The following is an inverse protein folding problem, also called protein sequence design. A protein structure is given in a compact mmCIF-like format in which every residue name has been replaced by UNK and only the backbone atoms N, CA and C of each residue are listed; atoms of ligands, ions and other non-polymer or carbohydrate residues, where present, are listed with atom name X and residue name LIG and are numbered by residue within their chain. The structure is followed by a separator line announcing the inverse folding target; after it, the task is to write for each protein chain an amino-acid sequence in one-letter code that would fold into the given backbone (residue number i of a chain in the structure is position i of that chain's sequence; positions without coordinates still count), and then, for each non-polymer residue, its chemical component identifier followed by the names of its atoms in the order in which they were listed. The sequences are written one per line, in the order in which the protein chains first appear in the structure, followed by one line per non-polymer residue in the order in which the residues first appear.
data_IF_511503435655
#
_entry.id   IF_511503435655
#
_cell.length_a   1.000
_cell.length_b   1.000
_cell.length_c   1.000
_cell.angle_alpha   90.00
_cell.angle_beta   90.00
_cell.angle_gamma   90.00
#
_symmetry.space_group_name_H-M   'P 1'
#
loop_
_entity.id
_entity.type
_entity.pdbx_description
1 polymer ?
#
# COMPACT_ATOMS: atom_id res chain seq x y z
N UNK A 1 25.76 -4.73 5.65
CA UNK A 1 25.30 -6.34 6.09
C UNK A 1 25.62 -6.85 6.57
N UNK A 2 26.82 -6.69 7.19
CA UNK A 2 27.21 -7.47 8.41
C UNK A 2 26.47 -6.71 10.18
N UNK A 3 26.48 -5.16 9.88
CA UNK A 3 26.41 -4.40 10.97
C UNK A 3 24.64 -4.82 11.38
N UNK A 4 23.69 -4.93 10.05
CA UNK A 4 22.22 -4.78 10.09
C UNK A 4 21.82 -6.39 10.73
N UNK A 5 22.36 -7.03 10.41
CA UNK A 5 22.07 -8.70 11.09
C UNK A 5 22.70 -8.51 12.29
N UNK A 6 23.81 -7.93 12.75
CA UNK A 6 24.15 -7.83 14.09
C UNK A 6 23.31 -7.27 15.10
N UNK A 7 22.80 -6.13 14.43
CA UNK A 7 21.85 -5.38 15.62
C UNK A 7 20.77 -6.15 15.31
N UNK A 8 20.14 -6.96 14.80
CA UNK A 8 18.85 -7.17 14.66
C UNK A 8 19.16 -8.45 15.92
N UNK A 9 20.48 -9.58 15.72
CA UNK A 9 20.65 -10.71 16.91
C UNK A 9 21.03 -9.89 18.15
N UNK A 10 21.45 -9.11 18.69
CA UNK A 10 21.36 -8.26 19.69
C UNK A 10 20.25 -7.55 20.52
N UNK A 11 18.85 -7.84 19.67
CA UNK A 11 17.40 -6.90 19.67
C UNK A 11 16.54 -7.61 20.49
N UNK A 12 17.31 -7.00 22.45
CA UNK A 12 16.79 -7.71 22.83
C UNK A 12 16.10 -6.76 24.15
N UNK A 13 14.92 -7.01 25.05
CA UNK A 13 14.22 -5.98 25.96
C UNK A 13 15.40 -4.97 26.76
N UNK A 14 16.32 -6.01 27.67
CA UNK A 14 17.76 -5.48 27.92
C UNK A 14 18.65 -4.02 27.19
N UNK A 15 18.47 -4.45 25.98
CA UNK A 15 19.41 -3.40 25.18
C UNK A 15 18.69 -2.79 24.33
N UNK A 16 17.27 -2.97 23.58
CA UNK A 16 16.54 -2.34 22.76
C UNK A 16 16.36 -0.85 22.88
N UNK A 17 16.39 -0.32 23.85
CA UNK A 17 16.48 1.24 23.97
C UNK A 17 17.63 1.89 23.81
N UNK A 18 18.90 1.17 23.23
CA UNK A 18 19.96 1.81 23.63
C UNK A 18 20.31 2.02 22.10
N UNK A 19 19.77 0.19 21.61
CA UNK A 19 20.02 0.66 19.88
C UNK A 19 19.19 0.79 19.16
N UNK A 20 18.32 1.72 19.44
CA UNK A 20 17.17 2.26 19.01
C UNK A 20 17.81 3.19 18.62
N UNK A 21 18.18 4.12 18.86
CA UNK A 21 19.39 5.32 18.39
C UNK A 21 20.12 4.79 17.18
N UNK A 22 20.89 3.79 16.97
CA UNK A 22 21.71 3.09 16.11
C UNK A 22 20.75 3.22 15.23
N UNK A 23 19.98 2.36 15.34
CA UNK A 23 18.87 1.92 14.30
C UNK A 23 17.97 2.78 13.65
N UNK A 24 17.93 3.94 13.86
CA UNK A 24 17.24 5.10 13.55
C UNK A 24 18.59 5.86 12.12
N UNK A 25 19.49 5.46 12.97
CA UNK A 25 20.86 6.42 12.19
C UNK A 25 21.24 5.05 10.91
N UNK A 26 20.89 3.76 10.71
CA UNK A 26 21.83 2.83 10.21
C UNK A 26 19.98 3.43 8.98
N UNK A 27 18.69 3.48 9.17
CA UNK A 27 17.62 2.97 8.49
C UNK A 27 17.85 4.49 7.99
N UNK A 28 18.16 5.88 8.11
CA UNK A 28 18.08 7.29 7.93
C UNK A 28 19.39 6.67 6.53
N UNK A 29 20.52 6.41 7.21
CA UNK A 29 21.50 6.33 6.21
C UNK A 29 20.97 5.06 4.94
N UNK A 30 20.44 4.28 5.04
CA UNK A 30 20.22 2.80 4.24
C UNK A 30 18.89 3.85 3.26
N UNK A 31 18.42 4.05 3.76
CA UNK A 31 17.19 5.28 2.79
C UNK A 31 17.48 6.40 1.96
N UNK A 32 18.58 6.81 2.41
CA UNK A 32 19.60 7.27 1.56
C UNK A 32 20.82 7.18 0.52
N UNK A 33 21.32 6.27 0.62
CA UNK A 33 22.18 5.58 -0.12
C UNK A 33 21.39 4.34 -1.30
N UNK A 34 20.06 4.27 -1.19
CA UNK A 34 19.38 3.47 -2.31
C UNK A 34 19.93 1.60 -1.90
N UNK A 35 19.71 1.66 -0.35
CA UNK A 35 19.66 0.25 0.83
C UNK A 35 17.92 0.46 1.47
N UNK A 36 17.11 0.50 0.74
CA UNK A 36 16.03 0.74 1.13
C UNK A 36 15.50 -0.72 1.58
N UNK A 37 15.96 -1.88 1.23
CA UNK A 37 15.44 -2.92 1.01
C UNK A 37 16.00 -3.67 2.32
N UNK A 38 17.12 -3.34 2.44
CA UNK A 38 18.10 -3.63 3.67
C UNK A 38 17.44 -3.00 4.86
N UNK A 39 17.29 -1.90 4.86
CA UNK A 39 16.30 -1.23 5.67
C UNK A 39 15.50 -1.61 6.38
N UNK A 40 13.98 -1.98 5.35
CA UNK A 40 13.19 -2.65 5.46
C UNK A 40 13.42 -3.96 6.24
N UNK A 41 14.16 -5.31 6.04
CA UNK A 41 14.61 -6.27 6.27
C UNK A 41 15.04 -5.87 7.77
N UNK A 42 15.80 -4.84 8.20
CA UNK A 42 15.99 -5.00 9.84
C UNK A 42 14.93 -4.66 10.09
N UNK A 43 14.12 -4.00 9.76
CA UNK A 43 13.01 -3.32 10.65
C UNK A 43 12.35 -4.24 10.61
N UNK A 44 12.37 -5.61 9.65
CA UNK A 44 11.06 -6.50 10.08
C UNK A 44 11.63 -7.62 10.91
N UNK A 45 12.94 -7.69 10.89
CA UNK A 45 13.19 -8.54 11.88
C UNK A 45 13.37 -8.01 13.28
N UNK A 46 13.04 -6.88 14.12
CA UNK A 46 13.33 -6.31 15.21
C UNK A 46 11.59 -5.38 14.88
N UNK A 47 10.67 -5.93 14.61
CA UNK A 47 9.20 -5.68 14.75
C UNK A 47 9.15 -3.66 14.74
N UNK A 48 9.69 -3.41 13.95
CA UNK A 48 9.76 -1.58 13.78
C UNK A 48 9.85 -1.17 12.35
N UNK A 49 9.15 -2.05 11.96
CA UNK A 49 8.30 -1.69 10.95
C UNK A 49 7.51 0.53 10.23
N UNK A 50 7.14 0.95 11.62
CA UNK A 50 7.01 2.13 12.14
C UNK A 50 7.78 2.94 12.12
N UNK A 51 9.62 2.89 11.67
CA UNK A 51 9.95 3.64 11.84
C UNK A 51 10.21 4.37 10.08
N UNK A 52 9.86 3.15 9.00
CA UNK A 52 9.86 3.37 7.68
C UNK A 52 9.51 4.63 7.11
N UNK A 53 8.09 4.80 7.93
CA UNK A 53 7.31 6.09 7.54
C UNK A 53 7.72 7.74 7.36
N UNK A 54 9.03 7.52 8.24
CA UNK A 54 9.59 8.72 8.55
C UNK A 54 10.63 9.10 8.01
N UNK A 55 11.15 8.04 6.89
CA UNK A 55 12.29 8.08 5.89
C UNK A 55 11.65 7.85 4.38
N UNK A 56 10.65 8.00 4.06
CA UNK A 56 9.89 7.11 2.86
C UNK A 56 9.59 8.85 2.54
N UNK A 57 10.26 8.66 0.86
CA UNK A 57 10.21 9.84 0.17
C UNK A 57 9.18 9.21 -1.32
N UNK A 58 9.21 10.68 -2.14
CA UNK A 58 9.13 10.59 -3.55
C UNK A 58 9.77 9.30 -4.09
N UNK A 59 10.88 9.81 -4.25
CA UNK A 59 11.88 8.53 -5.01
C UNK A 59 12.51 7.30 -4.23
N UNK A 60 11.70 6.88 -3.29
CA UNK A 60 12.18 5.41 -2.53
C UNK A 60 10.70 4.71 -2.23
N UNK A 61 9.84 5.19 -2.36
CA UNK A 61 8.45 4.72 -1.65
C UNK A 61 7.62 3.57 -2.51
N UNK A 62 8.27 4.11 -3.77
CA UNK A 62 7.58 3.17 -4.76
C UNK A 62 8.17 1.49 -4.59
N UNK A 63 9.70 1.47 -4.17
CA UNK A 63 10.52 0.14 -4.16
C UNK A 63 9.96 -0.45 -3.10
N UNK A 64 10.18 0.67 -1.88
CA UNK A 64 10.16 0.09 -0.74
C UNK A 64 8.11 -0.50 -0.17
N UNK A 65 7.70 0.16 -0.91
CA UNK A 65 5.91 -0.42 -0.47
C UNK A 65 5.96 -1.72 -1.79
N UNK A 66 6.81 -2.06 -2.73
CA UNK A 66 6.71 -3.00 -3.96
C UNK A 66 7.20 -4.45 -3.43
N UNK A 67 8.38 -4.21 -2.29
CA UNK A 67 8.79 -5.12 -1.65
C UNK A 67 8.28 -5.48 -0.62
N UNK A 68 7.60 -4.77 0.42
CA UNK A 68 6.84 -4.76 1.65
C UNK A 68 5.47 -5.65 0.95
N UNK A 69 4.66 -5.30 -0.36
CA UNK A 69 3.62 -6.15 -0.53
C UNK A 69 4.17 -7.75 -1.27
N UNK A 70 5.79 -7.72 -1.78
CA UNK A 70 6.44 -9.02 -2.10
C UNK A 70 5.98 -9.93 -0.78
N UNK A 71 6.60 -9.62 0.74
CA UNK A 71 7.35 -9.68 1.66
C UNK A 71 5.29 -10.53 2.19
N UNK A 72 4.80 -9.33 2.04
CA UNK A 72 3.43 -9.77 3.00
C UNK A 72 2.68 -11.10 2.34
N UNK A 73 3.41 -11.25 1.24
CA UNK A 73 2.75 -12.93 0.70
C UNK A 73 3.15 -13.87 1.18
N UNK A 74 4.64 -13.60 2.07
CA UNK A 74 5.05 -14.88 2.54
C UNK A 74 5.09 -14.88 4.11
N UNK A 75 4.35 -14.03 4.67
CA UNK A 75 4.38 -13.91 6.20
C UNK A 75 2.67 -14.23 6.32
N UNK A 76 2.67 -14.95 7.62
CA UNK A 76 1.06 -15.27 8.04
C UNK A 76 -0.09 -14.14 8.95
N UNK A 77 -0.69 -14.27 9.01
CA UNK A 77 -1.91 -13.22 9.93
C UNK A 77 -1.40 -13.30 11.41
N UNK A 78 -1.13 -11.97 11.80
CA UNK A 78 -1.58 -11.08 11.53
C UNK A 78 -0.50 -9.87 10.40
N UNK A 79 0.90 -10.58 10.76
CA UNK A 79 1.72 -9.53 10.07
C UNK A 79 1.73 -9.30 8.80
N UNK A 80 0.80 -10.02 7.87
CA UNK A 80 0.94 -9.82 6.81
C UNK A 80 -0.36 -8.36 6.24
N UNK A 81 -1.18 -8.43 7.64
CA UNK A 81 -2.46 -7.37 7.14
C UNK A 81 -1.80 -6.26 7.72
N UNK A 82 -0.89 -5.82 8.92
CA UNK A 82 -0.06 -5.00 9.19
C UNK A 82 1.04 -4.43 8.39
N UNK A 83 1.70 -5.39 7.39
CA UNK A 83 2.18 -4.66 6.17
C UNK A 83 1.55 -4.11 5.62
N UNK A 84 -0.19 -4.52 4.56
CA UNK A 84 -0.44 -4.23 3.73
C UNK A 84 -1.12 -3.12 4.13
N UNK A 85 -1.26 -2.60 5.47
CA UNK A 85 -1.79 -1.54 6.63
C UNK A 85 -1.16 -0.39 5.83
N UNK A 86 -0.10 -0.27 6.57
CA UNK A 86 1.16 0.50 6.21
C UNK A 86 1.56 0.53 5.25
N UNK A 87 1.39 0.17 3.82
CA UNK A 87 1.49 0.45 2.29
C UNK A 87 0.42 1.05 2.32
N UNK A 88 -0.91 0.37 2.75
CA UNK A 88 -2.25 1.19 2.04
C UNK A 88 -2.11 3.08 2.65
N UNK A 89 -2.01 2.99 3.74
CA UNK A 89 -1.33 4.30 4.47
C UNK A 89 -0.29 5.34 3.73
N UNK A 90 0.57 4.48 2.84
CA UNK A 90 1.78 5.20 2.26
C UNK A 90 1.35 5.67 0.60
N UNK A 91 0.39 4.91 0.54
CA UNK A 91 0.17 5.18 -0.77
C UNK A 91 -0.87 6.05 -0.98
N UNK A 92 -1.67 6.62 0.33
CA UNK A 92 -2.99 7.52 0.65
C UNK A 92 -2.12 8.64 0.98
N UNK A 93 -0.94 8.73 1.48
CA UNK A 93 0.22 9.71 1.61
C UNK A 93 0.38 10.17 0.29
N UNK A 94 0.80 9.63 -0.42
CA UNK A 94 1.52 9.63 -1.66
C UNK A 94 0.38 10.36 -2.77
N UNK A 95 -0.75 9.83 -2.69
CA UNK A 95 -1.94 10.33 -3.82
C UNK A 95 -2.24 8.91 -4.47
N UNK A 96 -1.24 8.01 -4.26
CA UNK A 96 -1.52 6.85 -4.96
C UNK A 96 -2.72 5.89 -5.51
N UNK A 97 -3.72 6.47 -5.35
CA UNK A 97 -4.85 6.00 -5.34
C UNK A 97 -5.94 4.78 -5.68
N UNK A 98 -5.17 4.44 -7.09
CA UNK A 98 -5.15 2.82 -7.54
C UNK A 98 -4.82 2.43 -6.77
N UNK A 99 -3.71 2.28 -6.83
CA UNK A 99 -2.79 1.40 -5.57
C UNK A 99 -3.02 0.82 -4.12
N UNK A 100 -3.33 2.03 -3.88
CA UNK A 100 -4.07 2.26 -2.73
C UNK A 100 -5.10 1.16 -2.55
N UNK A 101 -6.54 1.20 -3.66
CA UNK A 101 -7.84 0.33 -3.48
C UNK A 101 -6.82 -0.45 -3.63
N UNK A 102 -6.08 -1.02 -4.99
CA UNK A 102 -5.95 -2.69 -5.05
C UNK A 102 -5.33 -3.02 -3.52
N UNK A 103 -4.45 -2.38 -3.00
CA UNK A 103 -4.40 -3.06 -1.35
C UNK A 103 -5.57 -3.15 -0.35
N UNK A 104 -6.61 -2.44 -0.40
CA UNK A 104 -7.57 -1.94 0.30
C UNK A 104 -8.07 -3.81 0.18
N UNK A 105 -8.63 -3.52 -1.60
CA UNK A 105 -9.33 -5.02 -1.72
C UNK A 105 -8.66 -6.22 -1.69
N UNK A 106 -7.22 -6.21 -1.51
CA UNK A 106 -6.45 -7.51 -1.40
C UNK A 106 -6.58 -7.54 0.69
N UNK A 107 -7.12 -6.79 1.25
CA UNK A 107 -6.87 -6.79 2.60
C UNK A 107 -8.65 -7.44 3.21
N UNK A 108 -9.52 -7.21 1.87
CA UNK A 108 -10.76 -7.19 1.91
C UNK A 108 -11.54 -6.34 2.74
N UNK A 109 -11.01 -5.10 3.43
CA UNK A 109 -11.77 -4.23 3.46
C UNK A 109 -12.09 -2.93 3.38
N UNK A 110 -13.75 -3.22 3.48
CA UNK A 110 -14.66 -2.31 2.59
C UNK A 110 -14.68 -0.92 2.94
N UNK A 111 -14.21 -0.51 4.30
CA UNK A 111 -14.08 0.99 5.42
C UNK A 111 -13.15 1.29 4.47
N UNK A 112 -12.16 0.76 4.27
CA UNK A 112 -10.92 0.91 3.49
C UNK A 112 -10.94 1.39 2.31
N UNK A 113 -11.44 0.70 1.30
CA UNK A 113 -12.00 1.05 -0.14
C UNK A 113 -12.75 2.06 -0.23
N UNK A 114 -13.80 2.37 0.64
CA UNK A 114 -14.60 3.70 0.98
C UNK A 114 -13.47 4.84 0.83
N UNK A 115 -13.04 4.49 2.23
CA UNK A 115 -11.54 5.52 2.73
C UNK A 115 -10.90 6.12 1.20
N UNK A 116 -10.23 5.15 0.45
CA UNK A 116 -9.59 5.16 -0.61
C UNK A 116 -10.29 5.76 -1.60
N UNK A 117 -11.57 5.46 -1.70
CA UNK A 117 -12.61 6.53 -3.14
C UNK A 117 -12.61 7.79 -2.56
N UNK A 118 -13.22 8.12 -1.31
CA UNK A 118 -13.60 8.95 -0.74
C UNK A 118 -12.36 10.25 -0.99
N UNK A 119 -10.80 10.03 -0.55
CA UNK A 119 -10.13 10.46 -0.34
C UNK A 119 -9.23 11.18 -1.69
N UNK A 120 -9.76 10.46 -2.69
CA UNK A 120 -9.47 10.71 -3.98
C UNK A 120 -10.50 11.90 -4.77
N UNK A 121 -10.16 13.23 -5.05
CA UNK A 121 -10.60 14.36 -5.59
C UNK A 121 -10.76 14.34 -6.83
N UNK A 122 -10.13 13.63 -7.44
CA UNK A 122 -9.81 14.22 -8.93
C UNK A 122 -10.90 13.18 -9.49
N UNK A 123 -11.89 13.93 -10.42
CA UNK A 123 -13.36 13.23 -11.05
C UNK A 123 -12.12 11.86 -11.64
N UNK A 124 -11.30 12.05 -12.90
CA UNK A 124 -10.87 11.36 -13.31
C UNK A 124 -10.35 9.58 -13.15
N UNK A 125 -10.02 10.31 -11.99
CA UNK A 125 -9.35 8.85 -10.94
C UNK A 125 -9.91 8.22 -10.94
N UNK A 126 -11.10 8.93 -10.04
CA UNK A 126 -12.18 8.52 -9.35
C UNK A 126 -13.28 7.54 -10.47
N UNK A 127 -13.36 7.82 -11.16
CA UNK A 127 -14.44 7.20 -12.39
C UNK A 127 -13.64 5.68 -12.61
N UNK A 128 -11.91 5.78 -12.62
CA UNK A 128 -11.06 4.35 -12.69
C UNK A 128 -11.30 3.68 -11.64
N UNK A 129 -11.50 4.36 -10.29
CA UNK A 129 -11.58 3.29 -9.73
C UNK A 129 -12.76 2.66 -9.41
N UNK A 130 -14.25 3.87 -9.71
CA UNK A 130 -15.24 2.81 -9.76
C UNK A 130 -14.91 1.75 -10.83
N UNK A 131 -14.55 1.58 -11.79
CA UNK A 131 -14.13 0.49 -13.09
C UNK A 131 -13.71 -0.52 -12.19
N UNK A 132 -12.44 0.03 -11.76
CA UNK A 132 -11.98 -1.18 -10.69
C UNK A 132 -12.70 -2.00 -9.13
N UNK A 133 -13.48 -1.40 -8.45
CA UNK A 133 -14.77 -1.29 -7.71
C UNK A 133 -15.87 -2.56 -8.18
N UNK A 134 -16.68 -1.64 -9.56
CA UNK A 134 -17.26 -2.62 -10.22
C UNK A 134 -17.10 -3.65 -11.25
N UNK A 135 -15.70 -3.91 -10.94
CA UNK A 135 -15.15 -5.10 -11.48
C UNK A 135 -14.96 -6.41 -10.09
N UNK A 136 -14.63 -5.78 -9.62
CA UNK A 136 -14.36 -6.94 -8.23
C UNK A 136 -15.98 -6.82 -7.36
N UNK A 137 -17.07 -6.27 -8.05
CA UNK A 137 -18.29 -6.43 -7.06
C UNK A 137 -17.71 -6.04 -5.48
N UNK A 138 -17.43 -5.18 -5.43
CA UNK A 138 -17.32 -4.42 -4.22
C UNK A 138 -18.63 -3.31 -3.95
N UNK A 139 -19.35 -3.53 -3.11
CA UNK A 139 -20.15 -2.30 -2.87
C UNK A 139 -20.38 -1.33 -2.63
N UNK A 140 -20.67 0.23 -3.36
CA UNK A 140 -20.08 0.94 -3.05
C UNK A 140 -21.13 1.82 -3.20
N UNK A 141 -21.79 3.18 -2.69
CA UNK A 141 -22.46 3.68 -3.18
C UNK A 141 -22.22 5.45 -2.93
N UNK A 142 -22.69 6.13 -4.34
CA UNK A 142 -22.23 6.80 -4.37
C UNK A 142 -23.27 8.03 -5.10
N UNK A 143 -23.58 9.29 -4.64
CA UNK A 143 -24.48 9.96 -4.74
C UNK A 143 -25.03 10.50 -6.46
N UNK A 144 -23.36 10.77 -6.74
CA UNK A 144 -23.23 11.42 -8.10
C UNK A 144 -23.76 9.96 -9.32
N UNK A 145 -24.54 10.27 -9.98
CA UNK A 145 -25.22 9.42 -11.03
C UNK A 145 -24.11 8.80 -11.75
N UNK A 146 -23.27 10.11 -12.69
CA UNK A 146 -22.26 9.77 -13.37
C UNK A 146 -21.27 8.40 -12.91
N UNK A 147 -20.60 8.06 -11.67
CA UNK A 147 -20.18 7.31 -11.15
C UNK A 147 -20.99 6.27 -10.59
N UNK A 148 -22.45 6.35 -10.17
CA UNK A 148 -23.51 5.19 -9.92
C UNK A 148 -23.22 4.44 -11.20
N UNK A 149 -23.30 4.83 -12.36
CA UNK A 149 -23.92 4.34 -13.85
C UNK A 149 -22.66 3.36 -14.06
N UNK A 150 -21.29 4.10 -13.76
CA UNK A 150 -20.11 2.96 -13.86
C UNK A 150 -20.09 2.02 -12.54
N UNK A 151 -20.41 2.42 -11.66
CA UNK A 151 -20.45 1.29 -10.89
C UNK A 151 -21.09 0.27 -10.56
N UNK A 152 -22.31 0.45 -11.63
CA UNK A 152 -23.59 -0.51 -11.88
C UNK A 152 -23.27 -1.37 -13.15
N UNK A 153 -22.10 -1.09 -13.56
CA UNK A 153 -21.45 -1.39 -14.95
C UNK A 153 -23.14 -1.26 -16.20
N UNK A 154 -23.53 -0.29 -16.01
CA UNK A 154 -24.01 -0.16 -17.35
C UNK A 154 -24.03 0.33 -18.31
N UNK A 155 -22.45 0.54 -18.75
CA UNK A 155 -21.94 0.81 -19.77
C UNK A 155 -21.40 -0.67 -20.62
N UNK A 156 -21.39 -1.60 -19.99
CA UNK A 156 -20.59 -2.75 -20.64
C UNK A 156 -21.69 -3.05 -21.89
N UNK A 157 -22.91 -3.29 -21.94
CA UNK A 157 -24.09 -3.76 -22.73
C UNK A 157 -23.75 -2.50 -24.08
N UNK A 158 -23.83 -1.35 -23.63
CA UNK A 158 -23.52 -0.57 -25.05
C UNK A 158 -22.44 -0.76 -25.73
N UNK A 159 -20.99 -0.97 -24.92
CA UNK A 159 -19.99 -1.19 -25.60
C UNK A 159 -19.75 -2.81 -26.35
N UNK A 160 -20.53 -3.65 -25.62
CA UNK A 160 -20.50 -5.00 -26.18
C UNK A 160 -21.34 -4.88 -27.34
N UNK A 161 -22.53 -4.30 -27.80
CA UNK A 161 -23.20 -3.98 -29.00
C UNK A 161 -22.71 -3.01 -30.07
N UNK A 162 -21.93 -2.33 -29.47
CA UNK A 162 -21.11 -1.58 -30.49
C UNK A 162 -19.89 -2.30 -31.36
N UNK A 163 -19.26 -3.12 -30.25
CA UNK A 163 -18.02 -3.97 -30.58
C UNK A 163 -18.83 -5.05 -31.54
N UNK A 164 -19.50 -5.81 -31.52
CA UNK A 164 -20.09 -6.65 -32.37
C UNK A 164 -21.09 -5.82 -33.63
N UNK A 165 -21.10 -4.89 -33.53
CA UNK A 165 -21.47 -4.29 -34.92
C UNK A 165 -20.19 -3.61 -35.48
N UNK A 166 -19.04 -3.16 -35.49
CA UNK A 166 -17.95 -3.07 -36.00
C UNK A 166 -17.67 -4.29 -36.17
N UNK A 167 -17.54 -4.98 -36.02
CA UNK A 167 -16.42 -6.47 -35.95
C UNK A 167 -17.61 -6.83 -37.43
#
# INVERSE_FOLDING_TARGET
RQLEGEIAEEWNIDNMETLLLLVRDVVSFDMQHSAEIQACDLLMEIDRLDLLTQHMDQSNYPRVCLYLIGCASYVVEPESTQVLTGVLETYLRFGEYPRALLIAMQLNDKTRCEEVFNACTDVLIKKQLCYMIARQYVPLESDDEDLRTILLNAHINDHFLSLAREL
#
